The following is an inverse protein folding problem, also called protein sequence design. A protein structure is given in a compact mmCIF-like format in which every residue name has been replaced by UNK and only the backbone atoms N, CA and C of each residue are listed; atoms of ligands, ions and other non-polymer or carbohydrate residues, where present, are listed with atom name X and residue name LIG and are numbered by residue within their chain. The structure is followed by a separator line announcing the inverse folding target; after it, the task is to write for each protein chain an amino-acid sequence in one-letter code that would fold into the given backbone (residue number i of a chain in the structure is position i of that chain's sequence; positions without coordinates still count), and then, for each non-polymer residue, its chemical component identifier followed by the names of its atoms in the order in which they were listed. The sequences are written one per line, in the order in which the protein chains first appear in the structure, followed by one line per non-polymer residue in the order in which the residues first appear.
data_IF_818949249214
#
_entry.id   IF_818949249214
#
_cell.length_a   1.000
_cell.length_b   1.000
_cell.length_c   1.000
_cell.angle_alpha   90.00
_cell.angle_beta   90.00
_cell.angle_gamma   90.00
#
_symmetry.space_group_name_H-M   'P 1'
#
loop_
_entity.id
_entity.type
_entity.pdbx_description
1 polymer ?
#
# COMPACT_ATOMS: atom_id res chain seq x y z
N UNK A 1 9.60 -7.01 -15.99
CA UNK A 1 8.94 -7.19 -14.42
C UNK A 1 8.71 -5.96 -14.18
N UNK A 2 7.46 -5.47 -13.86
CA UNK A 2 7.03 -3.89 -13.58
C UNK A 2 8.29 -3.32 -12.22
N UNK A 3 8.54 -2.77 -11.42
CA UNK A 3 8.95 -2.26 -10.59
C UNK A 3 9.47 -0.39 -10.87
N UNK A 4 9.15 0.18 -9.47
CA UNK A 4 9.18 1.15 -9.40
C UNK A 4 9.50 2.24 -7.89
N UNK A 5 10.38 2.87 -8.34
CA UNK A 5 10.46 4.00 -6.92
C UNK A 5 10.28 5.33 -6.83
N UNK A 6 9.41 6.09 -5.87
CA UNK A 6 9.70 7.45 -5.58
C UNK A 6 9.59 7.80 -4.53
N UNK A 7 10.69 9.07 -4.18
CA UNK A 7 10.58 9.79 -2.67
C UNK A 7 9.71 10.92 -2.75
N UNK A 8 8.69 11.18 -2.29
CA UNK A 8 7.78 12.38 -2.12
C UNK A 8 7.72 13.02 -0.92
N UNK A 9 7.74 14.17 -0.50
CA UNK A 9 7.09 14.82 0.79
C UNK A 9 5.46 14.81 0.65
N UNK A 10 5.40 14.58 2.27
CA UNK A 10 3.54 14.55 1.74
C UNK A 10 3.83 15.98 3.29
N UNK A 11 2.66 16.59 2.91
CA UNK A 11 2.16 17.80 3.50
C UNK A 11 1.59 17.36 5.14
N UNK A 12 2.01 16.21 5.32
CA UNK A 12 1.24 15.86 6.64
C UNK A 12 1.90 15.10 7.95
N UNK A 13 1.87 15.04 9.22
CA UNK A 13 2.60 14.90 10.26
C UNK A 13 3.01 13.19 9.99
N UNK A 14 3.99 12.55 10.42
CA UNK A 14 4.62 11.46 9.67
C UNK A 14 3.33 10.14 10.19
N UNK A 15 2.81 10.59 11.48
CA UNK A 15 1.63 9.50 12.35
C UNK A 15 0.65 9.50 11.69
N UNK A 16 0.08 10.54 10.81
CA UNK A 16 -1.24 10.51 10.21
C UNK A 16 -0.87 9.38 9.07
N UNK A 17 0.47 9.29 7.88
CA UNK A 17 0.69 9.26 7.23
C UNK A 17 0.95 7.28 7.64
N UNK A 18 1.39 7.29 8.51
CA UNK A 18 1.95 5.63 8.85
C UNK A 18 0.74 4.90 9.54
N UNK A 19 0.12 5.67 10.40
CA UNK A 19 -1.28 4.97 10.37
C UNK A 19 -2.81 4.92 9.42
N UNK A 20 -2.17 5.74 8.39
CA UNK A 20 -3.02 5.77 7.38
C UNK A 20 -2.91 4.39 6.24
N UNK A 21 -1.48 4.22 6.19
CA UNK A 21 -0.81 3.12 5.76
C UNK A 21 -1.36 1.68 5.93
N UNK A 22 -0.90 1.69 7.63
CA UNK A 22 -1.32 0.54 8.59
C UNK A 22 -2.80 0.30 8.52
N UNK A 23 -3.94 1.17 8.25
CA UNK A 23 -5.62 0.82 7.88
C UNK A 23 -5.73 0.31 7.16
N UNK A 24 -5.64 -0.63 6.54
CA UNK A 24 -6.07 -1.79 5.49
C UNK A 24 -7.31 -1.87 4.92
N UNK A 25 -8.16 -1.93 6.55
CA UNK A 25 -9.90 -1.86 6.55
C UNK A 25 -9.88 -1.14 5.81
N UNK A 26 -9.34 0.15 5.48
CA UNK A 26 -10.22 1.45 4.84
C UNK A 26 -9.77 1.50 3.70
N UNK A 27 -8.71 0.56 3.24
CA UNK A 27 -8.29 0.99 1.41
C UNK A 27 -9.35 0.34 0.76
N UNK A 28 -9.92 -0.16 0.93
CA UNK A 28 -11.30 0.09 0.15
C UNK A 28 -12.14 0.92 -0.06
N UNK A 29 -12.34 1.66 1.06
CA UNK A 29 -12.71 3.30 0.60
C UNK A 29 -12.46 4.37 -0.27
N UNK A 30 -11.25 4.00 -0.74
CA UNK A 30 -10.15 5.39 -1.52
C UNK A 30 -8.79 4.48 -2.09
N UNK A 31 -8.53 3.50 -2.08
CA UNK A 31 -7.48 2.71 -2.63
C UNK A 31 -8.02 1.98 -4.14
N UNK A 32 -7.57 2.91 -5.46
CA UNK A 32 -8.24 2.20 -7.01
C UNK A 32 -7.89 0.89 -7.01
N UNK A 33 -9.29 -0.18 -7.48
CA UNK A 33 -8.92 -1.21 -7.25
C UNK A 33 -9.52 -2.40 -6.58
N UNK A 34 -9.51 -1.74 -5.64
CA UNK A 34 -9.67 -2.28 -3.84
C UNK A 34 -11.02 -2.23 -3.96
N UNK A 35 -11.68 -3.42 -4.06
CA UNK A 35 -13.29 -3.53 -3.28
C UNK A 35 -13.42 -4.25 -2.55
N UNK A 36 -12.63 -4.48 -1.98
CA UNK A 36 -13.16 -5.01 -0.12
C UNK A 36 -11.37 -5.16 0.08
N UNK A 37 -11.73 -4.88 1.84
CA UNK A 37 -10.42 -5.14 2.11
C UNK A 37 -10.92 -5.46 3.89
N UNK A 38 -9.80 -6.26 4.33
CA UNK A 38 -10.26 -6.73 5.77
C UNK A 38 -8.98 -7.63 6.51
N UNK A 39 -8.58 -7.14 7.34
CA UNK A 39 -7.35 -7.33 8.22
C UNK A 39 -7.63 -9.17 8.80
N UNK A 40 -6.83 -9.89 8.73
CA UNK A 40 -7.26 -11.19 9.40
C UNK A 40 -6.83 -11.38 10.82
N UNK A 41 -5.03 -10.81 11.28
CA UNK A 41 -4.86 -11.02 12.03
C UNK A 41 -3.73 -9.68 12.28
N UNK A 42 -3.77 -9.64 13.30
CA UNK A 42 -2.54 -8.63 13.36
C UNK A 42 -2.21 -8.52 14.97
N UNK A 43 -0.65 -8.98 15.06
CA UNK A 43 0.02 -8.92 15.97
C UNK A 43 1.60 -7.55 16.48
N UNK A 44 1.46 -6.87 17.74
CA UNK A 44 2.12 -5.93 17.81
C UNK A 44 2.96 -6.54 18.82
N UNK A 45 4.15 -5.83 18.85
CA UNK A 45 5.11 -6.12 20.06
C UNK A 45 5.71 -4.09 20.09
N UNK A 46 7.02 -4.14 20.80
CA UNK A 46 7.40 -2.45 20.86
C UNK A 46 7.88 -2.14 19.56
N UNK A 47 8.52 -2.99 19.19
CA UNK A 47 9.26 -2.95 17.92
C UNK A 47 8.68 -3.00 16.53
N UNK A 48 7.68 -4.07 16.57
CA UNK A 48 6.86 -4.78 15.28
C UNK A 48 5.40 -5.03 15.10
N UNK A 49 5.48 -4.67 14.11
CA UNK A 49 3.62 -4.68 13.93
C UNK A 49 3.35 -5.87 12.52
N UNK A 50 2.73 -7.13 12.61
CA UNK A 50 2.75 -8.04 11.78
C UNK A 50 1.29 -8.42 11.77
N UNK A 51 0.65 -7.68 10.22
CA UNK A 51 -0.58 -7.94 10.09
C UNK A 51 -0.69 -8.93 8.28
N UNK A 52 -1.60 -9.79 8.58
CA UNK A 52 -1.93 -10.27 7.68
C UNK A 52 -3.95 -9.71 6.75
N UNK A 53 -4.03 -9.57 6.09
CA UNK A 53 -5.04 -8.76 5.36
C UNK A 53 -5.43 -9.58 4.22
N UNK A 54 -6.70 -9.87 3.83
CA UNK A 54 -7.01 -10.04 2.68
C UNK A 54 -7.68 -8.64 1.86
N UNK A 55 -7.40 -8.19 0.57
CA UNK A 55 -7.54 -7.65 -0.17
C UNK A 55 -8.15 -8.48 -1.52
N UNK A 56 -9.16 -7.65 -2.00
CA UNK A 56 -9.66 -7.99 -3.13
C UNK A 56 -9.43 -6.83 -3.98
N UNK A 57 -9.10 -7.52 -5.35
CA UNK A 57 -8.45 -6.43 -6.42
C UNK A 57 -10.13 -6.78 -7.54
N UNK A 58 -10.69 -5.76 -8.38
CA UNK A 58 -11.34 -5.46 -9.38
C UNK A 58 -10.91 -4.86 -10.52
N UNK A 59 -11.12 -5.18 -11.81
CA UNK A 59 -10.41 -4.67 -13.11
C UNK A 59 -11.89 -4.96 -13.61
N UNK A 60 -12.38 -4.03 -14.43
CA UNK A 60 -13.63 -4.61 -15.19
C UNK A 60 -14.66 -5.50 -14.48
N UNK A 61 -14.96 -6.56 -14.95
CA UNK A 61 -15.67 -7.78 -14.26
C UNK A 61 -15.16 -8.52 -13.72
N UNK A 62 -13.52 -8.48 -13.87
CA UNK A 62 -12.43 -9.61 -12.77
C UNK A 62 -12.38 -9.46 -11.92
N UNK A 63 -12.51 -9.84 -10.80
CA UNK A 63 -12.71 -9.83 -9.08
C UNK A 63 -11.36 -10.92 -8.84
N UNK A 64 -10.74 -10.80 -7.63
CA UNK A 64 -9.64 -12.00 -7.13
C UNK A 64 -9.34 -11.51 -5.70
N UNK A 65 -9.17 -12.50 -4.78
CA UNK A 65 -8.59 -12.23 -3.31
C UNK A 65 -7.17 -12.06 -3.49
N UNK A 66 -6.43 -11.70 -2.85
CA UNK A 66 -5.07 -12.13 -2.45
C UNK A 66 -4.76 -12.05 -0.86
N UNK A 67 -4.03 -12.97 -0.58
CA UNK A 67 -3.68 -12.37 1.30
C UNK A 67 -1.88 -11.35 1.25
N UNK A 68 -2.37 -10.46 1.90
CA UNK A 68 -0.97 -9.85 2.02
C UNK A 68 -0.65 -9.62 3.48
N UNK A 69 0.79 -10.21 3.32
CA UNK A 69 1.30 -10.07 4.44
C UNK A 69 2.30 -8.45 4.83
N UNK A 70 2.06 -7.88 5.95
CA UNK A 70 2.46 -6.70 5.89
C UNK A 70 3.12 -6.34 7.89
N UNK A 71 4.25 -6.24 7.36
CA UNK A 71 5.37 -6.05 8.69
C UNK A 71 5.86 -4.41 8.64
N UNK A 72 5.59 -3.69 9.57
CA UNK A 72 6.21 -2.69 9.81
C UNK A 72 7.44 -2.87 11.35
N UNK A 73 8.24 -2.09 11.13
CA UNK A 73 9.35 -1.94 11.87
C UNK A 73 9.15 -0.37 12.25
N UNK A 74 8.94 -0.65 13.66
CA UNK A 74 8.32 0.72 13.98
C UNK A 74 9.44 1.71 14.35
N UNK A 75 10.80 1.23 14.47
CA UNK A 75 11.98 1.84 14.75
C UNK A 75 12.28 2.41 13.75
N UNK A 76 13.06 1.57 12.48
CA UNK A 76 12.74 2.07 11.18
C UNK A 76 11.82 2.78 10.49
N UNK A 77 10.99 2.84 10.96
CA UNK A 77 9.82 2.96 10.41
C UNK A 77 9.49 3.08 8.60
N UNK A 78 9.69 1.24 8.74
CA UNK A 78 9.43 0.45 6.96
C UNK A 78 8.31 -0.16 7.49
N UNK A 79 7.72 -0.15 6.40
CA UNK A 79 6.97 -1.24 6.06
C UNK A 79 7.22 -1.86 4.72
N UNK A 80 6.71 -3.14 4.72
CA UNK A 80 7.11 -4.17 4.09
C UNK A 80 6.08 -5.20 3.60
N UNK A 81 5.54 -5.23 2.52
CA UNK A 81 4.19 -5.65 2.15
C UNK A 81 4.84 -7.04 1.11
N UNK A 82 4.25 -8.33 1.61
CA UNK A 82 4.38 -9.39 0.23
C UNK A 82 3.03 -10.03 0.34
N UNK A 83 2.74 -10.76 -0.75
CA UNK A 83 1.73 -11.63 -1.05
C UNK A 83 2.11 -13.20 -0.57
N UNK A 84 1.34 -13.45 0.29
CA UNK A 84 1.29 -15.10 0.61
C UNK A 84 0.45 -16.21 0.01
N UNK A 85 -0.46 -15.46 -0.73
CA UNK A 85 -1.26 -15.87 -1.64
C UNK A 85 -2.34 -15.62 -2.72
N UNK A 86 -2.72 -15.99 -3.40
CA UNK A 86 -3.64 -15.35 -4.94
C UNK A 86 -2.80 -15.30 -5.88
N UNK A 87 -3.15 -14.31 -7.06
CA UNK A 87 -3.62 -14.32 -7.95
C UNK A 87 -1.83 -13.42 -8.63
N UNK A 88 -1.23 -13.02 -7.84
CA UNK A 88 0.01 -12.56 -7.82
C UNK A 88 1.05 -13.79 -7.62
N UNK A 89 1.85 -13.39 -8.63
CA UNK A 89 3.31 -14.12 -8.74
C UNK A 89 4.18 -13.38 -8.13
N UNK A 90 4.47 -11.97 -7.70
CA UNK A 90 5.37 -11.60 -7.02
C UNK A 90 4.75 -10.10 -6.22
N UNK A 91 4.66 -9.89 -5.30
CA UNK A 91 4.20 -8.57 -4.89
C UNK A 91 5.44 -7.93 -3.87
N UNK A 92 6.07 -7.17 -4.50
CA UNK A 92 7.25 -6.55 -2.87
C UNK A 92 6.69 -4.62 -3.22
N UNK A 93 5.98 -4.51 -2.14
CA UNK A 93 6.00 -2.94 -1.37
C UNK A 93 6.53 -2.48 -0.42
N UNK A 94 7.55 -1.32 -0.41
CA UNK A 94 8.47 -1.08 0.53
C UNK A 94 8.04 0.16 1.04
N UNK A 95 7.30 0.98 2.53
CA UNK A 95 7.48 1.97 2.42
C UNK A 95 8.64 2.67 3.54
N UNK A 96 9.32 3.54 3.35
CA UNK A 96 10.14 4.46 4.44
C UNK A 96 9.82 5.65 4.27
N UNK A 97 9.38 5.77 5.84
CA UNK A 97 8.98 7.25 6.30
C UNK A 97 9.86 7.56 7.23
N UNK A 98 10.14 9.06 6.93
CA UNK A 98 10.62 9.76 7.68
C UNK A 98 10.35 11.37 8.04
N UNK A 99 10.86 11.95 9.05
CA UNK A 99 10.27 12.56 9.97
C UNK A 99 10.87 13.93 8.99
N UNK A 100 10.18 14.95 8.78
CA UNK A 100 10.58 15.81 8.71
C UNK A 100 10.74 17.48 9.54
N UNK A 101 9.26 17.44 10.14
CA UNK A 101 9.18 18.33 10.96
C UNK A 101 7.36 18.11 11.36
N UNK A 102 6.78 18.50 12.54
CA UNK A 102 5.89 17.44 13.19
C UNK A 102 5.19 17.96 12.31
N UNK A 103 4.94 18.54 10.94
CA UNK A 103 3.86 18.51 9.72
C UNK A 103 3.93 17.91 8.74
N UNK A 104 5.39 17.36 8.10
CA UNK A 104 5.46 17.27 7.25
C UNK A 104 6.26 15.80 7.36
N UNK A 105 6.57 14.68 6.45
CA UNK A 105 7.11 13.40 6.24
C UNK A 105 7.89 13.57 4.88
N UNK A 106 9.06 12.60 4.74
CA UNK A 106 8.82 11.98 3.46
C UNK A 106 8.90 10.50 3.33
N UNK A 107 8.18 10.55 2.37
CA UNK A 107 7.57 8.86 1.86
C UNK A 107 8.37 8.58 0.79
N UNK A 108 9.47 7.50 0.76
CA UNK A 108 9.73 6.56 0.35
C UNK A 108 8.60 5.11 -0.23
N UNK A 109 8.54 5.00 -1.50
CA UNK A 109 7.33 4.13 -1.97
C UNK A 109 8.36 3.43 -2.78
N UNK A 110 8.41 2.10 -2.79
CA UNK A 110 8.35 0.87 -3.84
C UNK A 110 7.99 0.09 -3.96
N UNK A 111 7.54 -0.71 -5.63
CA UNK A 111 6.51 -1.01 -5.71
C UNK A 111 7.02 -1.64 -6.78
N UNK A 112 7.08 -3.03 -6.62
CA UNK A 112 7.52 -4.73 -7.73
C UNK A 112 6.51 -5.84 -7.55
N UNK A 113 5.54 -5.77 -8.92
CA UNK A 113 4.38 -6.52 -8.80
C UNK A 113 4.45 -7.14 -10.13
N UNK A 114 4.10 -8.47 -10.16
CA UNK A 114 4.10 -9.44 -11.04
C UNK A 114 2.57 -10.47 -11.15
N UNK A 115 2.07 -10.71 -11.67
CA UNK A 115 1.08 -11.29 -12.02
C UNK A 115 0.78 -12.62 -12.64
N UNK A 116 0.56 -13.80 -11.85
CA UNK A 116 0.58 -15.63 -12.80
C UNK A 116 -0.28 -15.35 -14.24
N UNK A 117 -1.19 -14.62 -14.40
CA UNK A 117 -1.85 -14.70 -15.59
C UNK A 117 -1.00 -13.62 -16.61
N UNK A 118 -0.22 -14.39 -17.84
CA UNK A 118 0.52 -13.91 -18.57
C UNK A 118 -0.13 -12.76 -19.65
N UNK A 119 -1.36 -12.61 -19.73
CA UNK A 119 -2.21 -12.27 -20.37
C UNK A 119 -2.48 -10.46 -19.71
N UNK A 120 -2.90 -10.74 -18.86
CA UNK A 120 -3.18 -9.55 -17.67
C UNK A 120 -1.66 -9.28 -16.81
N UNK A 121 -0.85 -9.59 -16.95
CA UNK A 121 0.76 -9.27 -16.46
C UNK A 121 1.06 -8.31 -17.72
N UNK A 122 1.18 -8.73 -18.97
CA UNK A 122 1.36 -7.69 -19.59
C UNK A 122 0.13 -6.09 -20.08
N UNK A 123 -1.21 -6.82 -19.65
CA UNK A 123 -1.72 -5.24 -19.71
C UNK A 123 -1.47 -4.43 -18.28
N UNK A 124 -0.85 -5.38 -17.65
CA UNK A 124 -0.43 -4.28 -15.73
C UNK A 124 0.87 -3.64 -16.52
N UNK A 125 2.01 -4.33 -17.16
CA UNK A 125 3.34 -3.51 -17.52
C UNK A 125 2.58 -2.37 -18.33
N UNK A 126 2.21 -2.21 -19.32
CA UNK A 126 1.66 -0.85 -19.55
C UNK A 126 0.95 -0.01 -19.48
N UNK A 127 0.26 -0.31 -18.01
CA UNK A 127 -0.39 0.45 -17.57
C UNK A 127 0.09 0.71 -16.00
N UNK A 128 1.34 0.37 -16.17
CA UNK A 128 2.02 0.53 -14.80
C UNK A 128 2.28 1.89 -14.01
N UNK A 129 2.67 2.79 -15.17
CA UNK A 129 3.28 4.49 -14.46
C UNK A 129 1.98 4.92 -14.07
N UNK A 130 0.62 4.62 -15.00
CA UNK A 130 -0.50 5.43 -14.82
C UNK A 130 -0.86 4.95 -13.39
N UNK A 131 -1.25 3.38 -12.73
CA UNK A 131 -1.43 2.99 -12.15
C UNK A 131 -0.88 3.20 -10.74
N UNK A 132 0.49 3.18 -10.83
CA UNK A 132 1.28 3.41 -9.60
C UNK A 132 1.09 4.98 -9.33
N UNK A 133 1.08 5.78 -10.35
CA UNK A 133 0.77 7.47 -9.53
C UNK A 133 -0.28 7.61 -9.64
N UNK A 134 -1.14 6.74 -9.57
CA UNK A 134 -3.03 7.08 -8.92
C UNK A 134 -2.77 6.41 -7.65
N UNK A 135 -2.02 5.16 -7.32
CA UNK A 135 -1.77 4.54 -5.87
C UNK A 135 -1.35 5.36 -4.97
N UNK A 136 -0.49 6.01 -5.67
CA UNK A 136 -0.14 6.96 -4.16
C UNK A 136 -0.92 8.35 -4.06
N UNK A 137 -1.08 8.95 -5.16
CA UNK A 137 -2.20 9.93 -5.30
C UNK A 137 -3.63 9.79 -4.21
N UNK A 138 -3.66 8.23 -4.51
CA UNK A 138 -5.14 8.40 -3.20
C UNK A 138 -4.73 8.34 -2.05
N UNK A 139 -3.14 7.60 -1.92
CA UNK A 139 -2.86 7.59 -0.12
C UNK A 139 -2.33 9.05 -0.07
N UNK A 140 -2.22 10.26 -0.73
CA UNK A 140 -1.88 11.47 -0.19
C UNK A 140 -3.50 11.92 0.01
N UNK A 141 -4.56 11.87 -0.93
CA UNK A 141 -5.76 12.32 -1.06
C UNK A 141 -6.59 11.83 0.13
N UNK A 142 -6.06 10.85 0.81
CA UNK A 142 -6.80 10.31 1.85
C UNK A 142 -6.26 10.75 2.75
N UNK A 143 -4.66 11.23 3.01
CA UNK A 143 -4.03 11.83 4.21
C UNK A 143 -4.86 13.47 4.10
N UNK A 144 -5.39 14.03 3.32
CA UNK A 144 -5.89 15.31 2.99
C UNK A 144 -7.57 15.30 3.82
N UNK A 145 -8.15 14.29 3.63
CA UNK A 145 -9.51 13.99 4.04
C UNK A 145 -9.20 13.66 5.49
N UNK A 146 -8.54 12.97 6.32
CA UNK A 146 -8.45 12.46 7.11
C UNK A 146 -8.02 13.79 8.01
N UNK A 147 -6.54 14.21 7.44
CA UNK A 147 -6.17 15.69 8.24
C UNK A 147 -7.23 17.14 8.32
N UNK A 148 -8.40 16.92 7.01
CA UNK A 148 -9.46 17.98 7.91
C UNK A 148 -10.82 17.17 7.93
N UNK A 149 -10.70 15.93 8.29
CA UNK A 149 -11.73 15.35 9.43
C UNK A 149 -11.81 15.40 10.90
N UNK A 150 -10.51 16.19 11.22
CA UNK A 150 -10.06 16.57 12.92
C UNK A 150 -9.91 17.84 12.98
#
# INVERSE_FOLDING_TARGET
MPKKKIIKKFDYPLELVENLILDIDNYKEFLPWCTNSKIISQDKTSTLIDIKADLEIGYSFAKDIYRSHVIYDINKKKIIVNALKGPLKTLENIWVLKKINDNECEVEFVINLELKNIILNKMLSKMFDYGFEKILKSFEDRAKFLSNSN
#
